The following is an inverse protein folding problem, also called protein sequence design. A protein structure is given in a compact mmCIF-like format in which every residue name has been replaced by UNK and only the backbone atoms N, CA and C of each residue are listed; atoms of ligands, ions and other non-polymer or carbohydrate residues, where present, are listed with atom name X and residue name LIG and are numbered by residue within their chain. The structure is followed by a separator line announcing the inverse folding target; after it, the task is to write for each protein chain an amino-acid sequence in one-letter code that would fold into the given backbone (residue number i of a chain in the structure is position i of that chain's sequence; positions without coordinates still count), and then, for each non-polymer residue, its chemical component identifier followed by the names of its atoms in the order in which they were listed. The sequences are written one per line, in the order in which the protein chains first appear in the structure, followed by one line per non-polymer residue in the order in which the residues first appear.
data_IF_059846720406
#
_entry.id   IF_059846720406
#
_cell.length_a   1.000
_cell.length_b   1.000
_cell.length_c   1.000
_cell.angle_alpha   90.00
_cell.angle_beta   90.00
_cell.angle_gamma   90.00
#
_symmetry.space_group_name_H-M   'P 1'
#
loop_
_entity.id
_entity.type
_entity.pdbx_description
1 polymer ?
#
# COMPACT_ATOMS: atom_id res chain seq x y z
N UNK A 1 -12.32 -7.79 16.96
CA UNK A 1 -12.60 -6.76 17.46
C UNK A 1 -11.12 -7.14 18.89
N UNK A 2 -10.91 -8.18 19.21
CA UNK A 2 -9.71 -8.52 20.53
C UNK A 2 -8.55 -7.74 19.54
N UNK A 3 -8.48 -8.56 18.34
CA UNK A 3 -7.14 -8.03 18.11
C UNK A 3 -6.61 -6.58 17.38
N UNK A 4 -7.90 -6.42 17.00
CA UNK A 4 -7.53 -4.71 16.32
C UNK A 4 -7.10 -3.91 17.72
N UNK A 5 -8.49 -3.88 18.89
CA UNK A 5 -7.56 -3.30 20.15
C UNK A 5 -6.79 -3.40 20.53
N UNK A 6 -6.14 -4.60 20.20
CA UNK A 6 -4.23 -5.21 20.60
C UNK A 6 -3.67 -4.21 20.00
N UNK A 7 -4.14 -4.23 18.07
CA UNK A 7 -2.91 -3.02 17.54
C UNK A 7 -2.75 -2.17 17.72
N UNK A 8 -3.93 -1.22 18.32
CA UNK A 8 -4.46 0.29 18.55
C UNK A 8 -3.10 0.29 20.25
N UNK A 9 -3.46 -0.80 20.87
CA UNK A 9 -1.99 -0.99 22.58
C UNK A 9 -1.19 -0.92 21.57
N UNK A 10 -0.73 -1.66 20.69
CA UNK A 10 0.94 -1.80 19.95
C UNK A 10 1.42 -0.75 19.73
N UNK A 11 0.64 -0.18 18.36
CA UNK A 11 0.51 1.62 17.73
C UNK A 11 1.03 2.21 18.91
N UNK A 12 0.85 2.33 19.99
CA UNK A 12 0.78 3.54 21.15
C UNK A 12 2.39 3.31 21.24
N UNK A 13 2.48 2.02 21.85
CA UNK A 13 3.96 1.16 22.95
C UNK A 13 4.83 1.26 21.82
N UNK A 14 4.67 1.47 20.67
CA UNK A 14 6.03 0.52 19.75
C UNK A 14 6.49 1.75 18.96
N UNK A 15 6.48 2.83 18.47
CA UNK A 15 6.30 3.90 17.37
C UNK A 15 5.79 3.54 16.10
N UNK A 16 4.87 2.57 16.02
CA UNK A 16 4.62 1.85 14.82
C UNK A 16 3.66 3.19 14.50
N UNK A 17 4.22 3.92 13.44
CA UNK A 17 2.76 5.11 12.76
C UNK A 17 1.26 4.42 11.96
N UNK A 18 1.55 3.38 11.77
CA UNK A 18 0.22 2.73 10.41
C UNK A 18 0.50 1.17 10.24
N UNK A 19 -0.41 0.54 10.01
CA UNK A 19 -0.73 -0.77 9.48
C UNK A 19 -0.82 -0.48 7.97
N UNK A 20 -0.23 -1.60 7.67
CA UNK A 20 -0.48 -2.13 6.05
C UNK A 20 -1.81 -3.00 5.99
N UNK A 21 -2.80 -3.22 5.23
CA UNK A 21 -3.60 -4.24 4.62
C UNK A 21 -3.70 -4.68 3.35
N UNK A 22 -3.68 -6.35 3.42
CA UNK A 22 -3.79 -6.70 1.88
C UNK A 22 -5.06 -5.99 1.30
N UNK A 23 -5.20 -5.22 0.81
CA UNK A 23 -6.46 -5.62 -0.14
C UNK A 23 -6.51 -6.14 -1.65
N UNK A 24 -7.27 -7.68 -1.07
CA UNK A 24 -7.42 -9.08 -1.56
C UNK A 24 -9.13 -9.09 -1.14
N UNK A 25 -9.53 -9.40 -2.52
CA UNK A 25 -10.83 -10.09 -2.13
C UNK A 25 -11.07 -11.19 -1.40
N UNK A 26 -10.33 -11.91 -2.18
CA UNK A 26 -10.13 -13.66 -1.08
C UNK A 26 -9.92 -13.35 0.04
N UNK A 27 -9.32 -12.63 0.38
CA UNK A 27 -8.80 -12.15 2.12
C UNK A 27 -9.85 -11.34 3.02
N UNK A 28 -11.17 -12.73 3.30
CA UNK A 28 -12.39 -11.84 4.14
C UNK A 28 -11.90 -11.10 5.35
N UNK A 29 -10.80 -11.59 6.10
CA UNK A 29 -10.75 -10.96 7.41
C UNK A 29 -10.51 -9.63 7.32
N UNK A 30 -9.51 -9.68 6.06
CA UNK A 30 -9.40 -7.54 5.75
C UNK A 30 -10.90 -6.96 4.81
N UNK A 31 -11.51 -8.08 4.02
CA UNK A 31 -12.26 -7.41 3.57
C UNK A 31 -13.31 -7.04 5.13
N UNK A 32 -13.62 -7.61 6.01
CA UNK A 32 -14.32 -7.20 7.11
C UNK A 32 -13.71 -6.14 8.32
N UNK A 33 -12.46 -5.95 8.24
CA UNK A 33 -11.47 -5.12 8.64
C UNK A 33 -11.81 -3.06 7.55
N UNK A 34 -11.54 -3.84 6.62
CA UNK A 34 -11.95 -2.85 5.50
C UNK A 34 -13.47 -1.85 5.55
N UNK A 35 -14.33 -3.00 5.38
CA UNK A 35 -15.46 -2.40 5.66
C UNK A 35 -16.09 -1.94 6.89
N UNK A 36 -15.84 -2.27 8.08
CA UNK A 36 -16.08 -1.56 9.27
C UNK A 36 -15.14 -0.18 9.15
N UNK A 37 -14.00 -0.12 9.11
CA UNK A 37 -13.50 1.19 8.43
C UNK A 37 -14.51 2.10 8.11
N UNK A 38 -14.54 1.44 7.16
CA UNK A 38 -15.50 2.87 6.34
C UNK A 38 -17.32 2.66 6.94
N UNK A 39 -17.42 1.81 7.44
CA UNK A 39 -18.83 2.24 8.43
C UNK A 39 -19.09 2.68 9.63
N UNK A 40 -18.25 2.34 10.51
CA UNK A 40 -17.60 2.67 12.03
C UNK A 40 -16.42 3.45 12.03
N UNK A 41 -15.65 4.05 11.13
CA UNK A 41 -14.75 4.30 11.87
C UNK A 41 -13.54 3.56 12.52
N UNK A 42 -14.04 2.42 12.77
CA UNK A 42 -13.10 1.67 13.90
C UNK A 42 -12.37 0.47 13.23
N UNK A 43 -10.92 -0.04 13.11
CA UNK A 43 -10.56 0.16 14.45
C UNK A 43 -9.54 1.98 14.48
N UNK A 44 -9.93 2.58 15.80
CA UNK A 44 -9.59 4.16 14.95
C UNK A 44 -7.69 3.97 14.91
N UNK A 45 -7.16 3.56 14.20
CA UNK A 45 -5.85 3.34 13.54
C UNK A 45 -5.62 3.88 12.33
N UNK A 46 -4.63 4.35 11.96
CA UNK A 46 -3.90 5.14 10.73
C UNK A 46 -3.61 3.54 10.26
N UNK A 47 -3.66 3.90 8.78
CA UNK A 47 -4.01 2.51 7.61
C UNK A 47 -3.27 2.72 6.21
N UNK A 48 -3.18 2.25 5.78
CA UNK A 48 -2.95 1.84 4.14
C UNK A 48 -3.05 0.59 3.91
N UNK A 49 -3.11 0.90 2.37
CA UNK A 49 -3.27 -0.36 1.46
C UNK A 49 -2.16 -0.78 0.50
N UNK A 50 -2.04 -2.38 0.84
CA UNK A 50 -1.29 -2.75 -0.33
C UNK A 50 -2.24 -3.59 -1.74
N UNK A 51 -1.40 -3.72 -2.43
CA UNK A 51 -2.31 -3.88 -3.47
C UNK A 51 -1.50 -5.25 -3.94
N UNK A 52 -1.50 -7.32 -4.44
CA UNK A 52 -0.81 -7.90 -4.69
C UNK A 52 -1.70 -7.95 -5.92
N UNK A 53 -0.81 -7.70 -7.39
CA UNK A 53 -1.16 -8.21 -8.76
C UNK A 53 -0.73 -9.67 -8.39
N UNK A 54 -1.97 -10.62 -8.81
CA UNK A 54 -2.03 -12.26 -8.81
C UNK A 54 -2.59 -12.30 -10.20
N UNK A 55 -1.61 -13.03 -11.12
CA UNK A 55 -1.93 -13.55 -12.58
C UNK A 55 -3.16 -14.19 -12.83
N UNK A 56 -3.79 -14.82 -12.07
CA UNK A 56 -4.83 -15.95 -11.78
C UNK A 56 -6.30 -15.27 -12.64
N UNK A 57 -6.57 -13.85 -12.68
CA UNK A 57 -7.49 -12.98 -13.06
C UNK A 57 -7.55 -13.00 -14.57
N UNK A 58 -8.68 -13.55 -15.28
CA UNK A 58 -8.78 -14.15 -16.64
C UNK A 58 -9.32 -12.59 -17.46
N UNK A 59 -9.28 -11.16 -16.40
CA UNK A 59 -9.72 -10.26 -17.30
C UNK A 59 -8.70 -9.22 -16.62
N UNK A 60 -7.61 -8.74 -17.53
CA UNK A 60 -6.41 -8.47 -17.61
C UNK A 60 -6.45 -6.84 -17.54
N UNK A 61 -7.31 -6.32 -18.91
CA UNK A 61 -7.30 -4.79 -19.27
C UNK A 61 -8.34 -3.64 -18.11
N UNK A 62 -9.14 -4.39 -17.81
CA UNK A 62 -10.34 -3.19 -16.77
C UNK A 62 -10.27 -3.25 -15.44
N UNK A 63 -9.88 -4.47 -15.02
CA UNK A 63 -9.67 -4.95 -13.88
C UNK A 63 -8.82 -3.79 -13.14
N UNK A 64 -7.91 -3.30 -13.15
CA UNK A 64 -7.39 -2.12 -12.29
C UNK A 64 -8.43 -0.90 -12.26
N UNK A 65 -9.33 -0.72 -13.40
CA UNK A 65 -10.01 0.06 -13.68
C UNK A 65 -10.87 0.33 -12.75
N UNK A 66 -11.62 -0.35 -11.97
CA UNK A 66 -12.86 -1.42 -11.46
C UNK A 66 -12.18 -1.12 -10.07
N UNK A 67 -11.26 -1.75 -10.26
CA UNK A 67 -10.19 -1.40 -8.55
C UNK A 67 -10.11 0.01 -8.31
N UNK A 68 -9.81 0.62 -9.01
CA UNK A 68 -9.84 1.96 -8.55
C UNK A 68 -10.17 2.61 -7.98
N UNK A 69 -12.00 2.51 -8.52
CA UNK A 69 -13.06 2.77 -7.78
C UNK A 69 -13.39 2.22 -6.47
N UNK A 70 -13.12 1.01 -6.22
CA UNK A 70 -12.75 0.57 -4.65
C UNK A 70 -12.59 0.82 -4.03
N UNK A 71 -10.83 1.41 -4.59
CA UNK A 71 -9.67 2.19 -3.61
C UNK A 71 -10.10 3.51 -3.15
N UNK A 72 -10.76 4.17 -4.03
CA UNK A 72 -11.28 5.69 -3.76
C UNK A 72 -12.22 6.01 -1.91
N UNK A 73 -13.16 4.86 -1.89
CA UNK A 73 -13.42 5.45 -0.49
C UNK A 73 -12.61 5.37 0.59
N UNK A 74 -11.72 4.38 0.61
CA UNK A 74 -10.39 3.86 1.32
C UNK A 74 -9.17 5.52 1.37
N UNK A 75 -9.02 5.97 -0.12
CA UNK A 75 -8.30 7.47 -0.25
C UNK A 75 -8.61 8.53 0.68
N UNK A 76 -10.03 8.61 0.55
CA UNK A 76 -10.96 10.08 1.13
C UNK A 76 -10.96 9.72 2.90
N UNK A 77 -10.42 8.37 3.25
CA UNK A 77 -10.82 7.79 4.63
C UNK A 77 -9.82 9.07 5.72
N UNK A 78 -10.59 9.56 7.02
CA UNK A 78 -9.54 10.60 7.44
C UNK A 78 -8.64 10.05 8.71
N UNK A 79 -8.37 8.62 8.44
CA UNK A 79 -7.30 7.56 8.68
C UNK A 79 -6.47 7.14 8.09
N UNK A 80 -6.49 7.00 6.96
CA UNK A 80 -5.90 6.74 5.27
C UNK A 80 -4.40 7.25 5.79
N UNK A 81 -3.24 6.61 5.38
CA UNK A 81 -2.09 7.43 5.57
C UNK A 81 -1.76 8.42 4.20
N UNK A 82 -1.45 9.65 4.57
CA UNK A 82 -1.18 10.76 3.62
C UNK A 82 0.19 11.47 3.57
N UNK A 83 0.69 11.63 2.80
CA UNK A 83 1.74 12.52 2.58
C UNK A 83 1.48 13.89 2.26
N UNK A 84 1.74 14.75 2.68
CA UNK A 84 1.22 16.14 1.97
C UNK A 84 -0.30 15.95 1.58
N UNK A 85 -1.03 15.31 2.39
CA UNK A 85 -3.18 15.22 1.50
C UNK A 85 -3.39 14.41 0.46
N UNK A 86 -1.80 13.39 -0.19
CA UNK A 86 -1.64 12.26 -1.25
C UNK A 86 -1.86 10.85 -0.54
N UNK A 87 -2.65 10.49 -0.94
CA UNK A 87 -2.72 8.67 -0.52
C UNK A 87 -1.70 7.98 -0.88
N UNK A 88 -0.79 7.51 0.30
CA UNK A 88 0.16 6.71 0.25
C UNK A 88 -0.59 5.04 0.04
N UNK A 89 0.34 4.28 -1.17
CA UNK A 89 -0.54 3.45 -1.94
C UNK A 89 0.75 2.15 -2.37
N UNK A 90 0.63 1.01 -1.30
CA UNK A 90 1.77 0.07 -2.36
C UNK A 90 1.05 -1.22 -3.35
N UNK A 91 2.03 -1.27 -4.40
CA UNK A 91 1.04 -2.18 -5.20
C UNK A 91 2.75 -3.57 -5.45
N UNK A 92 2.14 -4.52 -4.85
CA UNK A 92 2.86 -5.66 -5.06
C UNK A 92 3.11 -6.18 -6.29
N UNK A 93 4.22 -6.85 -6.83
CA UNK A 93 4.28 -7.48 -8.48
C UNK A 93 4.21 -7.06 -9.52
N UNK A 94 4.42 -5.47 -9.15
CA UNK A 94 3.65 -4.66 -9.67
C UNK A 94 4.17 -5.28 -11.81
N UNK A 95 5.16 -5.58 -12.00
CA UNK A 95 5.61 -6.22 -13.07
C UNK A 95 4.70 -7.21 -13.75
N UNK A 96 3.87 -7.66 -13.33
CA UNK A 96 2.58 -8.42 -13.59
C UNK A 96 1.81 -7.90 -14.21
N UNK A 97 1.50 -6.76 -13.69
CA UNK A 97 0.75 -5.57 -14.73
C UNK A 97 0.75 -5.60 -15.98
N UNK A 98 0.35 -5.67 -16.71
CA UNK A 98 0.48 -5.77 -17.74
C UNK A 98 -0.44 -4.04 -18.05
N UNK A 99 0.34 -3.69 -18.96
CA UNK A 99 -0.10 -1.86 -19.17
C UNK A 99 0.17 -0.91 -18.00
N UNK A 100 1.05 -1.35 -17.18
CA UNK A 100 1.33 -0.61 -15.73
C UNK A 100 1.54 0.66 -15.45
N UNK A 101 2.26 1.53 -16.51
CA UNK A 101 2.07 3.05 -17.10
C UNK A 101 1.29 2.94 -17.67
N UNK A 102 0.02 2.67 -18.06
CA UNK A 102 -0.99 3.03 -18.60
C UNK A 102 -2.23 3.41 -17.28
N UNK A 103 -2.04 2.54 -16.83
CA UNK A 103 -2.84 1.90 -15.19
C UNK A 103 -2.26 3.36 -14.23
N UNK A 104 -1.12 3.96 -14.31
CA UNK A 104 -1.05 4.92 -13.20
C UNK A 104 -1.14 6.26 -13.90
N UNK A 105 -1.44 6.12 -15.32
CA UNK A 105 -1.97 7.61 -15.89
C UNK A 105 -3.08 7.85 -15.77
N UNK A 106 -3.88 6.49 -15.40
CA UNK A 106 -5.36 6.50 -15.76
C UNK A 106 -5.45 6.74 -13.82
N UNK A 107 -5.06 6.20 -12.97
CA UNK A 107 -4.88 6.53 -11.48
C UNK A 107 -5.03 7.80 -11.55
N UNK A 108 -3.62 8.90 -11.76
CA UNK A 108 -3.64 10.02 -11.38
C UNK A 108 -4.74 11.36 -12.22
N UNK A 109 -5.06 10.91 -13.09
CA UNK A 109 -6.52 11.09 -14.66
C UNK A 109 -7.62 11.41 -13.34
N UNK A 110 -7.80 10.21 -12.53
CA UNK A 110 -8.60 9.95 -12.04
C UNK A 110 -9.20 10.94 -10.32
N UNK A 111 -7.72 10.74 -9.51
CA UNK A 111 -7.35 11.73 -8.56
C UNK A 111 -7.80 13.10 -8.78
N UNK A 112 -7.07 13.19 -10.26
CA UNK A 112 -7.47 14.74 -10.38
C UNK A 112 -8.73 15.45 -9.98
N UNK A 113 -10.11 14.46 -10.71
CA UNK A 113 -10.85 14.61 -10.63
C UNK A 113 -11.46 14.36 -9.15
N UNK A 114 -11.10 14.40 -8.16
CA UNK A 114 -11.17 13.93 -6.85
C UNK A 114 -10.79 15.21 -5.89
N UNK A 115 -10.19 16.03 -6.52
CA UNK A 115 -8.77 17.10 -5.62
C UNK A 115 -7.83 16.03 -4.90
N UNK A 116 -7.39 15.23 -5.65
CA UNK A 116 -6.30 14.94 -5.43
C UNK A 116 -5.33 14.58 -6.42
N UNK A 117 -3.93 15.35 -5.74
CA UNK A 117 -2.80 15.62 -6.70
C UNK A 117 -2.07 14.55 -6.94
N UNK A 118 -1.72 13.28 -6.78
CA UNK A 118 -1.40 11.96 -6.89
C UNK A 118 -1.24 11.38 -6.12
N UNK A 119 -1.26 10.25 -6.00
CA UNK A 119 -0.70 8.66 -5.23
C UNK A 119 0.49 8.97 -5.09
N UNK A 120 1.02 8.56 -3.68
CA UNK A 120 2.54 8.04 -3.12
C UNK A 120 2.84 6.48 -3.13
N UNK A 121 2.81 6.25 -4.87
CA UNK A 121 2.93 5.27 -5.13
C UNK A 121 4.30 3.98 -4.64
N UNK A 122 4.28 3.18 -3.53
CA UNK A 122 5.53 2.01 -3.16
C UNK A 122 5.46 1.04 -3.91
N UNK A 123 6.22 0.32 -4.54
CA UNK A 123 6.57 -0.89 -5.25
C UNK A 123 7.25 -1.83 -4.86
N UNK A 124 6.83 -2.69 -4.95
CA UNK A 124 7.66 -4.46 -4.71
C UNK A 124 7.68 -5.17 -5.58
N UNK A 125 8.81 -5.70 -5.83
CA UNK A 125 9.16 -6.54 -6.67
C UNK A 125 10.60 -7.11 -6.70
N UNK A 126 11.02 -8.49 -7.11
CA UNK A 126 12.41 -8.94 -7.21
C UNK A 126 13.45 -8.49 -7.71
N UNK A 127 13.12 -7.53 -8.83
CA UNK A 127 14.17 -7.06 -9.56
C UNK A 127 13.84 -5.35 -9.59
N UNK A 128 15.47 -5.10 -9.73
CA UNK A 128 15.37 -4.18 -11.27
C UNK A 128 14.69 -2.52 -11.33
N UNK A 129 14.20 -2.16 -10.58
CA UNK A 129 13.25 -0.58 -10.50
C UNK A 129 13.95 0.36 -11.05
N UNK A 130 15.10 0.19 -11.28
CA UNK A 130 15.49 1.93 -11.51
C UNK A 130 15.05 2.72 -12.98
N UNK A 131 14.43 1.48 -14.18
CA UNK A 131 13.99 1.77 -15.09
C UNK A 131 12.97 2.49 -14.77
N UNK A 132 11.88 2.66 -13.67
CA UNK A 132 10.90 2.75 -13.58
C UNK A 132 10.61 4.14 -12.67
N UNK A 133 11.96 4.13 -11.99
CA UNK A 133 12.13 5.54 -11.24
C UNK A 133 12.29 6.64 -12.27
N UNK A 134 13.05 6.04 -13.15
CA UNK A 134 13.69 6.94 -14.28
C UNK A 134 12.88 7.46 -15.03
N UNK A 135 11.23 7.11 -15.58
CA UNK A 135 10.56 8.00 -16.07
C UNK A 135 9.62 8.72 -15.02
N UNK A 136 10.37 9.93 -14.45
CA UNK A 136 9.58 10.71 -13.93
C UNK A 136 8.45 10.73 -13.43
N UNK A 137 7.88 10.56 -12.18
CA UNK A 137 6.92 10.50 -11.12
C UNK A 137 6.06 9.93 -10.94
N UNK A 138 5.54 8.96 -11.32
CA UNK A 138 5.05 8.20 -11.42
C UNK A 138 5.02 6.62 -9.83
N UNK A 139 6.03 6.64 -9.46
CA UNK A 139 6.74 5.71 -7.98
C UNK A 139 7.39 6.68 -7.04
N UNK A 140 6.88 6.74 -6.35
CA UNK A 140 7.32 7.51 -4.90
C UNK A 140 8.62 6.44 -4.30
N UNK A 141 8.53 5.30 -4.21
CA UNK A 141 9.66 4.57 -3.57
C UNK A 141 9.78 3.05 -3.77
N UNK A 142 10.71 2.37 -2.84
CA UNK A 142 10.24 0.98 -2.96
C UNK A 142 10.62 0.56 -1.75
N UNK A 143 10.25 -0.86 -1.85
CA UNK A 143 10.02 -2.06 -0.48
C UNK A 143 10.41 -3.27 -0.89
N UNK A 144 11.00 -4.18 0.03
CA UNK A 144 11.39 -5.42 -0.11
C UNK A 144 10.76 -6.19 0.57
N UNK A 145 10.17 -6.72 0.46
CA UNK A 145 8.87 -7.61 1.57
C UNK A 145 9.83 -8.95 2.55
N UNK A 146 11.04 -9.04 1.89
CA UNK A 146 12.22 -9.52 2.49
C UNK A 146 13.43 -8.97 3.24
N UNK A 147 13.21 -9.36 4.62
CA UNK A 147 14.66 -8.67 5.15
C UNK A 147 15.66 -9.24 4.54
N UNK A 148 16.33 -7.84 4.20
CA UNK A 148 17.48 -8.27 3.98
C UNK A 148 18.43 -8.63 4.26
N UNK A 149 19.09 -9.65 4.10
CA UNK A 149 20.18 -10.08 5.17
C UNK A 149 21.17 -9.24 4.94
N UNK A 150 21.33 -7.96 5.54
CA UNK A 150 22.69 -7.42 5.81
C UNK A 150 23.45 -8.79 6.56
N UNK A 151 24.51 -8.65 6.42
CA UNK A 151 25.68 -9.56 7.12
C UNK A 151 26.11 -8.31 8.08
N UNK A 152 25.69 -8.24 9.38
CA UNK A 152 25.56 -7.45 10.34
C UNK A 152 26.62 -8.60 11.04
N UNK A 153 27.69 -8.04 10.95
CA UNK A 153 28.95 -8.18 11.97
C UNK A 153 28.72 -7.65 13.14
N UNK A 154 28.66 -8.10 13.84
CA UNK A 154 28.54 -7.35 15.59
C UNK A 154 29.80 -7.55 15.60
N UNK A 155 30.62 -6.58 15.41
CA UNK A 155 31.93 -6.56 15.98
C UNK A 155 31.72 -6.28 17.39
N UNK A 156 32.15 -7.44 18.59
CA UNK A 156 32.18 -7.62 19.78
C UNK A 156 33.59 -6.55 20.10
N UNK A 157 32.71 -5.31 20.44
CA UNK A 157 33.58 -4.05 20.91
C UNK A 157 34.36 -5.05 22.25
N UNK A 158 35.70 -5.49 22.25
CA UNK A 158 36.20 -5.86 23.97
C UNK A 158 36.08 -5.08 24.66
N UNK A 159 35.16 -5.25 25.59
CA UNK A 159 35.32 -4.67 26.98
C UNK A 159 36.38 -4.90 27.41
N UNK A 160 37.57 -4.28 27.25
CA UNK A 160 38.74 -4.85 28.39
C UNK A 160 38.22 -3.47 29.79
#
# INVERSE_FOLDING_TARGET
MKREKNRERWQKKSGIYAFVYDYDDQNKLNQQFLQKVLEDGEPNIPFMLSWNYKENNKNKTNEWKERFKDLVPYFNHSKYVKIEEEPVFIIKNFKQIENFQQMLYFFESRLRKLNMTKINLIVSGKENTKDLITSERLVSGEYFDEPQKENIHFEESKIQ
#
